data_IF_164860957724
#
_entry.id   IF_164860957724
#
_cell.length_a   1.000
_cell.length_b   1.000
_cell.length_c   1.000
_cell.angle_alpha   90.00
_cell.angle_beta   90.00
_cell.angle_gamma   90.00
#
_symmetry.space_group_name_H-M   'P 1'
#
loop_
_entity.id
_entity.type
_entity.pdbx_description
1 polymer ?
#
# COMPACT_ATOMS: atom_id res chain seq x y z
N UNK A 1 16.04 1.93 -22.35
CA UNK A 1 15.56 2.70 -21.22
C UNK A 1 15.36 4.52 -21.64
N UNK A 2 14.64 5.11 -21.66
CA UNK A 2 14.73 6.51 -22.50
C UNK A 2 15.47 7.31 -21.07
N UNK A 3 15.31 6.83 -19.83
CA UNK A 3 15.69 7.26 -18.87
C UNK A 3 17.15 7.68 -18.81
N UNK A 4 17.93 7.05 -19.42
CA UNK A 4 19.56 7.15 -19.64
C UNK A 4 19.66 8.44 -20.42
N UNK A 5 19.19 9.26 -21.36
CA UNK A 5 19.08 10.05 -22.11
C UNK A 5 18.46 11.56 -21.60
N UNK A 6 18.17 11.26 -20.26
CA UNK A 6 16.92 12.46 -19.91
C UNK A 6 18.50 13.31 -18.95
N UNK A 7 18.61 14.24 -19.31
CA UNK A 7 19.69 15.10 -18.61
C UNK A 7 19.29 15.26 -16.98
N UNK A 8 20.51 15.40 -16.26
CA UNK A 8 20.75 15.35 -14.23
C UNK A 8 19.71 16.17 -14.28
N UNK A 9 19.68 17.24 -14.60
CA UNK A 9 18.68 18.53 -13.70
C UNK A 9 17.00 18.18 -14.31
N UNK A 10 17.03 17.58 -15.16
CA UNK A 10 15.18 17.24 -15.12
C UNK A 10 15.28 15.67 -14.40
N UNK A 11 16.04 14.86 -14.33
CA UNK A 11 16.12 13.54 -13.78
C UNK A 11 14.80 13.24 -12.83
N UNK A 12 14.72 13.91 -11.83
CA UNK A 12 14.28 14.31 -10.62
C UNK A 12 12.61 14.46 -11.01
N UNK A 13 12.27 15.07 -12.12
CA UNK A 13 10.81 15.72 -12.58
C UNK A 13 10.55 14.01 -13.06
N UNK A 14 11.23 13.86 -13.91
CA UNK A 14 10.81 12.17 -14.61
C UNK A 14 10.51 10.77 -13.80
N UNK A 15 11.85 11.42 -12.82
CA UNK A 15 11.72 10.23 -11.00
C UNK A 15 10.23 10.46 -10.76
N UNK A 16 9.91 11.39 -10.46
CA UNK A 16 8.74 11.98 -9.76
C UNK A 16 7.54 11.51 -10.65
N UNK A 17 7.51 11.83 -12.23
CA UNK A 17 6.33 11.02 -12.83
C UNK A 17 5.77 9.60 -12.59
N UNK A 18 7.59 9.13 -12.71
CA UNK A 18 7.71 7.41 -12.48
C UNK A 18 6.83 7.01 -11.09
N UNK A 19 7.11 7.97 -10.60
CA UNK A 19 6.43 7.43 -8.93
C UNK A 19 5.21 7.57 -8.54
N UNK A 20 4.48 8.95 -9.58
CA UNK A 20 3.07 9.16 -9.06
C UNK A 20 2.47 7.74 -9.90
N UNK A 21 2.35 7.30 -11.28
CA UNK A 21 1.94 6.56 -11.53
C UNK A 21 1.97 5.59 -11.40
N UNK A 22 3.16 4.61 -10.25
CA UNK A 22 3.37 3.84 -10.02
C UNK A 22 2.48 3.43 -8.83
N UNK A 23 2.89 4.41 -7.84
CA UNK A 23 1.95 4.62 -6.22
C UNK A 23 -0.05 4.65 -6.73
N UNK A 24 -0.32 5.71 -7.58
CA UNK A 24 -1.64 5.67 -7.88
C UNK A 24 -2.39 4.58 -9.24
N UNK A 25 -1.56 4.26 -10.11
CA UNK A 25 -2.31 3.39 -10.58
C UNK A 25 -2.90 3.98 -11.85
N UNK A 26 -4.08 5.56 -11.45
CA UNK A 26 -4.78 6.33 -11.81
C UNK A 26 -4.24 7.29 -11.48
N UNK A 27 -3.69 8.23 -12.75
CA UNK A 27 -3.96 9.70 -12.13
C UNK A 27 -5.22 10.74 -12.83
N UNK A 28 -5.62 11.73 -12.29
CA UNK A 28 -6.74 12.15 -12.73
C UNK A 28 -6.24 13.85 -12.94
N UNK A 29 -7.11 14.73 -13.49
CA UNK A 29 -6.99 16.26 -13.05
C UNK A 29 -7.01 16.53 -11.72
N UNK A 30 -7.75 16.13 -10.66
CA UNK A 30 -7.87 15.82 -9.28
C UNK A 30 -7.36 15.14 -8.67
N UNK A 31 -7.09 14.03 -8.64
CA UNK A 31 -6.57 12.68 -8.08
C UNK A 31 -4.84 12.84 -8.19
N UNK A 32 -3.90 12.20 -7.91
CA UNK A 32 -3.90 12.54 -6.34
C UNK A 32 -4.27 13.85 -5.72
N UNK A 33 -3.12 15.15 -6.71
CA UNK A 33 -3.45 16.39 -6.36
C UNK A 33 -3.60 17.24 -8.07
N UNK A 34 -3.49 18.26 -8.19
CA UNK A 34 -4.20 19.18 -9.48
C UNK A 34 -3.06 19.27 -10.27
N UNK A 35 -1.90 18.83 -9.81
CA UNK A 35 -0.40 19.54 -10.65
C UNK A 35 0.22 17.60 -11.10
N UNK A 36 0.14 16.82 -10.63
CA UNK A 36 0.41 15.18 -11.03
C UNK A 36 -0.07 14.88 -12.33
N UNK A 37 -1.38 15.21 -12.83
CA UNK A 37 -1.35 14.77 -14.69
C UNK A 37 -0.63 15.27 -15.30
N UNK A 38 -0.13 16.91 -14.68
CA UNK A 38 0.72 17.36 -15.96
C UNK A 38 1.81 16.68 -15.97
N UNK A 39 2.56 16.97 -14.68
CA UNK A 39 3.71 16.26 -14.40
C UNK A 39 3.95 14.83 -15.37
N UNK A 40 2.94 14.00 -15.37
CA UNK A 40 3.24 12.72 -15.95
C UNK A 40 2.83 12.99 -17.76
N UNK A 41 1.98 13.74 -17.82
CA UNK A 41 1.87 14.06 -19.05
C UNK A 41 3.03 14.84 -19.75
N UNK A 42 4.22 14.97 -19.42
CA UNK A 42 5.54 16.07 -19.32
C UNK A 42 5.87 14.73 -20.54
N UNK A 43 6.05 13.83 -18.99
CA UNK A 43 7.03 12.39 -19.21
C UNK A 43 6.32 11.73 -20.31
N UNK A 44 5.17 11.41 -20.73
CA UNK A 44 4.55 10.42 -21.22
C UNK A 44 4.89 9.47 -22.54
N UNK A 45 5.59 9.87 -22.99
CA UNK A 45 6.55 8.93 -24.03
C UNK A 45 7.25 8.18 -23.92
N UNK A 46 8.42 9.10 -22.64
CA UNK A 46 9.47 7.80 -21.86
C UNK A 46 8.99 7.22 -20.86
N UNK A 47 8.21 7.42 -20.08
CA UNK A 47 7.46 6.98 -19.06
C UNK A 47 6.65 5.18 -19.98
N UNK A 48 5.96 5.34 -21.03
CA UNK A 48 5.47 4.25 -21.55
C UNK A 48 6.78 3.31 -21.95
N UNK A 49 7.53 3.40 -22.97
CA UNK A 49 8.25 2.63 -23.17
C UNK A 49 9.66 2.46 -21.82
N UNK A 50 9.68 3.00 -20.98
CA UNK A 50 10.63 2.43 -19.57
C UNK A 50 9.51 1.89 -18.82
N UNK A 51 8.55 1.96 -18.38
CA UNK A 51 7.72 0.98 -17.91
C UNK A 51 7.20 -0.36 -18.64
N UNK A 52 6.82 -0.10 -19.75
CA UNK A 52 6.82 -1.55 -20.79
C UNK A 52 8.35 -2.32 -20.75
N UNK A 53 9.44 -1.82 -21.10
CA UNK A 53 10.34 -2.39 -21.16
C UNK A 53 10.57 -2.80 -19.63
N UNK A 54 10.97 -2.51 -18.48
CA UNK A 54 10.88 -2.40 -16.69
C UNK A 54 10.55 -3.26 -16.32
N UNK A 55 8.98 -2.99 -16.43
CA UNK A 55 7.88 -3.96 -15.89
C UNK A 55 7.19 -4.86 -16.77
N UNK A 56 6.74 -4.57 -18.09
CA UNK A 56 5.57 -5.10 -18.58
C UNK A 56 4.47 -3.88 -18.50
N UNK A 57 4.57 -3.42 -17.39
CA UNK A 57 3.55 -2.17 -17.32
C UNK A 57 3.20 -1.56 -19.15
N UNK A 58 1.91 -1.38 -19.08
CA UNK A 58 1.36 -0.24 -20.18
C UNK A 58 0.66 0.92 -19.39
N UNK A 59 0.91 2.09 -20.18
CA UNK A 59 0.94 2.85 -19.76
C UNK A 59 0.17 3.95 -20.99
N UNK A 60 -1.49 4.46 -20.17
CA UNK A 60 -2.51 4.71 -21.01
C UNK A 60 -2.19 6.49 -21.00
N UNK A 61 -2.00 7.35 -21.49
CA UNK A 61 -2.40 8.36 -20.96
C UNK A 61 -2.99 9.25 -21.98
N UNK A 62 -3.76 9.92 -21.47
CA UNK A 62 -5.13 11.33 -22.25
C UNK A 62 -5.28 12.53 -22.00
N UNK A 63 -6.12 13.27 -22.47
CA UNK A 63 -6.16 14.59 -21.59
C UNK A 63 -6.56 14.44 -20.21
N UNK A 64 -7.58 13.87 -20.01
CA UNK A 64 -7.99 13.56 -18.27
C UNK A 64 -7.23 12.37 -17.70
N UNK A 65 -6.66 11.67 -18.08
CA UNK A 65 -6.08 10.84 -17.21
C UNK A 65 -4.86 10.14 -17.78
N UNK A 66 -4.02 9.80 -16.30
CA UNK A 66 -2.79 8.77 -17.00
C UNK A 66 -3.18 7.71 -16.17
N UNK A 67 -3.34 6.40 -16.66
CA UNK A 67 -3.48 5.15 -16.46
C UNK A 67 -2.53 3.97 -16.67
N UNK A 68 -2.33 3.51 -15.27
CA UNK A 68 -1.34 2.39 -15.26
C UNK A 68 -1.72 0.99 -15.16
N UNK A 69 -1.51 0.39 -16.60
CA UNK A 69 -2.09 -1.04 -16.31
C UNK A 69 -0.65 -2.16 -15.71
N UNK A 70 -0.93 -2.18 -14.39
CA UNK A 70 -0.01 -3.45 -13.91
C UNK A 70 -0.14 -4.44 -13.97
N UNK A 71 1.10 -5.44 -14.25
CA UNK A 71 0.80 -7.09 -14.04
C UNK A 71 0.95 -7.48 -12.55
N UNK A 72 -0.01 -8.68 -12.27
CA UNK A 72 0.44 -9.04 -10.85
C UNK A 72 0.93 -10.58 -11.34
N UNK A 73 1.89 -10.81 -10.08
CA UNK A 73 2.73 -11.95 -10.46
C UNK A 73 1.92 -13.07 -9.48
N UNK A 74 1.27 -12.46 -8.42
CA UNK A 74 1.02 -13.39 -7.46
C UNK A 74 -0.32 -12.37 -7.11
N UNK A 75 -1.22 -13.04 -5.77
CA UNK A 75 -1.92 -12.35 -5.46
C UNK A 75 -1.38 -12.09 -3.92
N UNK A 76 -2.16 -10.70 -3.39
CA UNK A 76 -1.29 -10.50 -2.14
C UNK A 76 -2.46 -9.73 -1.65
N UNK A 77 -2.55 -10.40 -0.12
CA UNK A 77 -3.85 -10.37 0.71
C UNK A 77 -3.52 -9.12 1.20
N UNK A 78 -2.64 -8.45 1.28
CA UNK A 78 -2.49 -6.93 2.08
C UNK A 78 -2.97 -6.12 1.12
N UNK A 79 -2.76 -5.96 -0.45
CA UNK A 79 -2.77 -5.26 -1.23
C UNK A 79 -4.18 -5.00 -1.46
N UNK A 80 -4.95 -4.14 -0.57
CA UNK A 80 -6.35 -3.66 -0.53
C UNK A 80 -6.56 -2.23 -0.33
N UNK A 81 -7.62 -1.88 -0.65
CA UNK A 81 -7.98 -0.57 -0.50
C UNK A 81 -8.45 -0.12 0.61
N UNK A 82 -8.45 1.45 1.49
CA UNK A 82 -9.10 1.68 2.61
C UNK A 82 -10.22 2.59 2.29
N UNK A 83 -10.87 3.32 3.21
CA UNK A 83 -11.85 3.70 3.61
C UNK A 83 -10.78 5.17 3.66
N UNK A 84 -11.14 6.51 3.71
CA UNK A 84 -11.01 7.83 3.99
C UNK A 84 -10.40 7.52 5.70
N UNK A 85 -11.20 6.83 6.53
CA UNK A 85 -10.67 6.44 8.04
C UNK A 85 -10.04 5.42 7.97
N UNK A 86 -9.03 5.39 6.69
CA UNK A 86 -8.10 3.68 7.27
C UNK A 86 -8.57 2.24 7.33
N UNK A 87 -10.28 2.44 7.36
CA UNK A 87 -10.49 1.12 7.27
C UNK A 87 -10.50 0.08 6.15
N UNK A 88 -9.53 -0.85 6.03
CA UNK A 88 -9.91 -1.93 4.25
C UNK A 88 -11.47 -1.48 4.01
N UNK A 89 -11.27 -2.19 2.58
CA UNK A 89 -12.94 -2.45 1.96
C UNK A 89 -12.79 -3.91 2.09
N UNK A 90 -14.25 -4.42 2.84
CA UNK A 90 -14.41 -5.92 2.72
C UNK A 90 -15.44 -6.31 1.61
N UNK A 91 -15.52 -7.13 1.43
CA UNK A 91 -15.98 -7.52 0.07
C UNK A 91 -17.33 -6.55 -0.41
N UNK A 92 -18.40 -6.22 0.71
CA UNK A 92 -19.55 -5.41 0.58
C UNK A 92 -19.15 -4.27 -0.40
N UNK A 93 -18.05 -3.26 0.36
CA UNK A 93 -17.53 -1.85 -0.18
C UNK A 93 -17.40 -2.07 -1.46
N UNK A 94 -16.39 -3.17 -1.77
CA UNK A 94 -16.02 -4.00 -3.38
C UNK A 94 -16.96 -4.34 -4.17
N UNK A 95 -17.92 -5.11 -3.98
CA UNK A 95 -19.27 -4.93 -4.78
C UNK A 95 -19.92 -4.29 -5.00
N UNK A 96 -20.09 -2.97 -3.89
CA UNK A 96 -20.86 -2.06 -4.05
C UNK A 96 -19.73 -0.96 -5.28
N UNK A 97 -18.90 -0.71 -5.05
CA UNK A 97 -17.54 0.33 -6.29
C UNK A 97 -18.11 -0.68 -7.04
N UNK A 98 -17.99 -1.81 -7.55
CA UNK A 98 -17.53 -2.59 -9.20
C UNK A 98 -19.12 -2.08 -9.69
N UNK A 99 -20.36 -1.94 -8.57
CA UNK A 99 -21.56 -2.33 -9.45
C UNK A 99 -21.56 -0.49 -9.28
N UNK A 100 -21.77 0.37 -8.88
CA UNK A 100 -21.05 1.68 -8.87
C UNK A 100 -20.62 1.81 -10.54
N UNK A 101 -19.60 1.52 -10.47
CA UNK A 101 -18.45 1.87 -11.52
C UNK A 101 -19.16 1.30 -13.23
N UNK A 102 -19.97 0.18 -13.20
CA UNK A 102 -20.61 -0.14 -13.99
C UNK A 102 -22.14 0.68 -14.18
N UNK A 103 -23.16 1.02 -13.20
CA UNK A 103 -23.88 1.76 -13.91
C UNK A 103 -23.80 3.74 -14.03
N UNK A 104 -22.69 3.94 -13.46
CA UNK A 104 -21.83 5.35 -14.05
C UNK A 104 -21.55 5.29 -15.66
N UNK A 105 -20.79 3.70 -15.85
CA UNK A 105 -20.45 3.63 -17.13
C UNK A 105 -21.37 3.87 -18.42
N UNK A 106 -22.47 3.55 -18.04
CA UNK A 106 -23.81 2.92 -18.66
C UNK A 106 -25.22 4.64 -18.80
N UNK A 107 -24.81 5.19 -17.29
CA UNK A 107 -25.99 6.52 -17.33
C UNK A 107 -25.34 7.46 -17.94
N UNK A 108 -26.22 8.30 -17.62
CA UNK A 108 -26.02 10.16 -17.92
C UNK A 108 -24.71 10.78 -17.55
N UNK A 109 -24.48 12.18 -17.79
CA UNK A 109 -23.36 12.82 -16.74
C UNK A 109 -23.68 13.20 -15.78
N UNK A 110 -25.17 13.54 -15.37
CA UNK A 110 -25.71 13.54 -13.62
C UNK A 110 -26.27 12.30 -13.60
N UNK A 111 -25.77 12.06 -12.31
CA UNK A 111 -27.14 10.92 -11.42
C UNK A 111 -26.95 11.75 -9.54
N UNK A 112 -28.03 11.22 -9.43
CA UNK A 112 -28.20 11.46 -7.58
C UNK A 112 -27.92 10.31 -7.07
N UNK A 113 -27.41 10.60 -5.48
CA UNK A 113 -27.17 9.19 -4.78
C UNK A 113 -28.29 8.41 -4.78
N UNK A 114 -29.59 8.81 -4.58
CA UNK A 114 -30.54 7.72 -4.20
C UNK A 114 -30.79 7.02 -5.97
N UNK A 115 -30.57 7.68 -7.14
CA UNK A 115 -30.45 6.79 -8.58
C UNK A 115 -29.61 5.67 -8.73
N UNK A 116 -28.27 6.06 -8.13
CA UNK A 116 -26.98 5.25 -8.07
C UNK A 116 -27.03 4.02 -7.29
N UNK A 117 -27.83 4.55 -5.73
CA UNK A 117 -28.00 3.26 -4.97
C UNK A 117 -29.26 2.47 -5.41
N UNK A 118 -30.25 2.64 -6.13
CA UNK A 118 -31.33 1.69 -6.92
C UNK A 118 -30.25 1.03 -7.93
N UNK A 119 -29.87 1.88 -8.64
CA UNK A 119 -29.26 1.11 -9.74
C UNK A 119 -28.38 -0.51 -9.22
N UNK A 120 -27.43 0.24 -7.87
CA UNK A 120 -26.65 -0.68 -7.70
C UNK A 120 -27.22 -2.10 -6.55
N UNK A 121 -28.21 -1.33 -6.42
CA UNK A 121 -29.66 -2.38 -5.18
C UNK A 121 -30.17 -3.39 -6.17
N UNK A 122 -30.63 -2.89 -7.47
CA UNK A 122 -31.18 -3.67 -8.34
C UNK A 122 -29.89 -4.68 -9.30
N UNK A 123 -28.70 -4.02 -9.51
CA UNK A 123 -27.83 -5.28 -9.56
C UNK A 123 -27.39 -6.21 -8.93
N UNK A 124 -27.44 -6.01 -7.70
CA UNK A 124 -26.89 -6.96 -6.47
C UNK A 124 -27.49 -7.77 -6.57
N UNK A 125 -28.77 -7.49 -6.70
CA UNK A 125 -30.03 -8.49 -6.35
C UNK A 125 -29.73 -9.98 -7.35
N UNK A 126 -28.82 -9.33 -8.63
CA UNK A 126 -28.76 -10.37 -9.12
C UNK A 126 -27.50 -11.09 -9.03
N UNK A 127 -26.80 -10.95 -7.87
CA UNK A 127 -25.60 -11.56 -7.52
C UNK A 127 -25.74 -12.22 -6.30
N UNK A 128 -25.37 -13.39 -6.33
CA UNK A 128 -25.43 -14.01 -5.01
C UNK A 128 -24.79 -13.83 -3.96
N UNK A 129 -25.95 -13.81 -2.46
CA UNK A 129 -24.61 -13.09 -1.61
C UNK A 129 -24.41 -11.65 -1.33
N UNK A 130 -24.89 -10.55 -1.93
CA UNK A 130 -24.49 -9.61 -2.48
C UNK A 130 -25.95 -8.58 -2.40
N UNK A 131 -26.49 -7.80 -1.22
CA UNK A 131 -27.38 -7.01 -1.45
C UNK A 131 -27.23 -5.71 -0.79
N UNK A 132 -28.19 -5.05 -1.42
CA UNK A 132 -27.82 -3.35 -0.96
C UNK A 132 -29.36 -2.82 -0.59
N UNK A 133 -29.14 -2.99 0.93
CA UNK A 133 -31.05 -2.27 1.77
C UNK A 133 -30.19 -1.16 2.03
N UNK A 134 -31.13 0.04 1.53
CA UNK A 134 -31.00 1.13 1.97
C UNK A 134 -32.32 1.97 3.19
N UNK A 135 -32.47 0.91 3.79
CA UNK A 135 -33.25 0.90 5.45
C UNK A 135 -31.68 0.42 6.02
N UNK A 136 -31.08 -0.42 6.10
CA UNK A 136 -29.84 -0.26 6.93
C UNK A 136 -28.73 0.27 6.81
N UNK A 137 -28.61 0.66 7.99
CA UNK A 137 -27.40 2.21 8.17
C UNK A 137 -25.60 1.35 7.44
N UNK A 138 -25.78 0.35 7.79
CA UNK A 138 -24.29 -0.27 7.51
C UNK A 138 -24.06 -0.71 6.31
N UNK A 139 -25.13 -0.76 5.26
CA UNK A 139 -25.13 -0.92 4.13
C UNK A 139 -25.13 0.35 3.51
N UNK A 140 -25.81 1.29 3.98
CA UNK A 140 -25.11 2.95 3.35
C UNK A 140 -24.08 3.25 3.44
N UNK A 141 -23.64 3.03 4.98
CA UNK A 141 -21.96 3.20 5.18
C UNK A 141 -21.39 2.98 4.28
N UNK A 142 -21.56 1.46 3.71
CA UNK A 142 -20.48 0.83 2.91
C UNK A 142 -20.54 1.17 1.64
N UNK A 143 -22.05 2.03 1.17
CA UNK A 143 -22.32 2.75 -0.28
C UNK A 143 -21.57 3.83 -0.17
N UNK A 144 -21.76 4.80 0.78
CA UNK A 144 -20.96 5.93 0.70
C UNK A 144 -19.31 5.91 0.81
N UNK A 145 -19.06 5.01 1.58
CA UNK A 145 -17.79 4.69 1.23
C UNK A 145 -17.42 4.47 -0.05
N UNK A 146 -18.01 3.25 -0.99
CA UNK A 146 -17.70 3.25 -2.37
C UNK A 146 -18.05 4.59 -3.09
N UNK A 147 -18.69 5.09 -3.00
CA UNK A 147 -19.16 6.68 -3.62
C UNK A 147 -17.54 7.59 -3.02
N UNK A 148 -17.67 7.56 -2.10
CA UNK A 148 -16.74 8.64 -1.81
C UNK A 148 -15.34 8.16 -2.19
N UNK A 149 -15.16 6.92 -2.73
CA UNK A 149 -13.48 6.43 -3.07
C UNK A 149 -13.81 7.06 -4.66
N UNK A 150 -14.98 6.95 -5.40
CA UNK A 150 -14.57 7.47 -6.11
C UNK A 150 -14.87 8.85 -6.96
N UNK A 151 -15.60 9.65 -5.63
CA UNK A 151 -15.31 10.97 -5.62
C UNK A 151 -13.37 11.68 -5.35
N UNK A 152 -12.75 10.82 -4.78
CA UNK A 152 -11.25 10.89 -4.01
C UNK A 152 -10.88 11.00 -5.72
N UNK A 153 -11.09 9.83 -6.50
CA UNK A 153 -10.63 9.65 -8.24
C UNK A 153 -10.85 10.44 -9.35
N UNK A 154 -12.17 11.84 -9.19
CA UNK A 154 -12.51 11.97 -9.60
C UNK A 154 -13.48 11.42 -10.87
N UNK A 155 -13.98 10.39 -10.55
CA UNK A 155 -14.75 9.84 -11.50
C UNK A 155 -16.27 10.40 -11.23
N UNK A 156 -16.61 10.92 -10.19
CA UNK A 156 -17.87 11.98 -9.72
C UNK A 156 -17.60 12.97 -8.93
N UNK A 157 -17.65 14.15 -9.28
CA UNK A 157 -17.77 15.39 -8.14
C UNK A 157 -19.16 15.65 -7.73
N UNK A 158 -19.28 16.02 -6.64
CA UNK A 158 -20.48 16.76 -6.01
C UNK A 158 -20.28 17.79 -6.64
N UNK A 159 -22.12 18.11 -7.09
CA UNK A 159 -22.48 19.57 -7.81
C UNK A 159 -23.13 20.25 -6.43
N UNK A 160 -23.81 19.21 -5.81
CA UNK A 160 -25.04 20.27 -5.17
C UNK A 160 -25.39 18.73 -4.14
N UNK A 161 -25.86 19.36 -2.99
CA UNK A 161 -26.49 18.33 -1.97
C UNK A 161 -24.99 17.68 -0.58
N UNK A 162 -25.41 16.44 0.29
CA UNK A 162 -24.92 16.13 1.10
C UNK A 162 -24.57 14.58 1.19
N UNK A 163 -23.63 14.09 0.74
CA UNK A 163 -23.79 12.25 0.69
C UNK A 163 -23.70 12.02 2.42
N UNK A 164 -23.41 12.94 3.21
CA UNK A 164 -24.05 12.41 4.78
C UNK A 164 -25.02 12.41 5.19
N UNK A 165 -25.74 13.74 4.58
CA UNK A 165 -27.49 13.83 5.23
C UNK A 165 -28.00 12.15 4.41
N UNK A 166 -27.59 12.09 3.20
CA UNK A 166 -28.16 10.75 2.52
C UNK A 166 -28.12 9.67 3.51
N UNK A 167 -26.79 9.49 4.24
CA UNK A 167 -26.67 8.00 4.80
C UNK A 167 -27.07 7.89 6.61
N UNK A 168 -27.55 9.03 6.55
CA UNK A 168 -28.60 9.40 7.87
C UNK A 168 -29.52 9.05 7.86
N UNK A 169 -30.20 9.69 6.54
CA UNK A 169 -31.54 9.38 6.39
C UNK A 169 -31.79 9.64 4.89
N UNK A 170 -32.28 8.53 4.46
CA UNK A 170 -32.09 8.92 2.50
C UNK A 170 -33.31 9.27 2.32
N UNK A 171 -34.96 9.66 3.12
CA UNK A 171 -35.81 10.34 2.76
C UNK A 171 -35.55 11.63 3.06
N UNK A 172 -34.75 12.58 3.56
CA UNK A 172 -34.37 13.68 3.76
C UNK A 172 -33.15 14.60 3.38
N UNK A 173 -32.17 13.20 2.81
CA UNK A 173 -30.93 13.94 2.76
C UNK A 173 -31.13 13.52 0.30
N UNK A 174 -30.41 14.31 -0.17
CA UNK A 174 -29.83 13.71 -1.34
C UNK A 174 -28.84 14.55 -2.12
N UNK A 175 -27.90 14.02 -2.60
CA UNK A 175 -26.18 14.42 -3.21
C UNK A 175 -26.54 14.25 -4.74
N UNK A 176 -26.26 15.37 -5.11
CA UNK A 176 -25.89 15.08 -6.98
C UNK A 176 -24.54 15.37 -7.17
N UNK A 177 -24.23 14.07 -8.18
CA UNK A 177 -22.91 14.14 -8.57
C UNK A 177 -22.78 14.42 -10.10
N UNK A 178 -21.59 15.15 -10.86
CA UNK A 178 -21.12 14.93 -12.20
C UNK A 178 -20.67 13.91 -12.23
N UNK A 179 -20.40 13.36 -13.72
CA UNK A 179 -20.17 12.39 -13.82
C UNK A 179 -18.52 12.21 -14.78
N UNK A 180 -17.75 12.08 -14.74
CA UNK A 180 -16.86 12.11 -15.38
C UNK A 180 -16.63 10.77 -16.33
N UNK A 181 -17.04 10.27 -17.69
CA UNK A 181 -17.02 8.93 -17.86
C UNK A 181 -15.57 8.74 -18.21
N UNK A 182 -15.16 9.24 -18.48
CA UNK A 182 -13.43 9.07 -19.06
C UNK A 182 -12.82 8.25 -17.87
N UNK A 183 -12.70 8.83 -16.50
CA UNK A 183 -12.46 8.57 -15.43
C UNK A 183 -13.22 7.40 -15.27
N UNK A 184 -14.37 7.13 -15.22
CA UNK A 184 -15.41 5.99 -14.64
C UNK A 184 -14.52 4.79 -15.79
N UNK A 185 -14.04 4.47 -17.26
CA UNK A 185 -13.86 3.94 -17.95
C UNK A 185 -12.33 3.74 -17.43
N UNK A 186 -11.71 4.40 -17.08
CA UNK A 186 -9.94 4.28 -16.68
C UNK A 186 -9.94 3.35 -15.68
N UNK A 187 -11.28 3.92 -14.70
CA UNK A 187 -11.20 3.13 -12.94
C UNK A 187 -11.01 1.18 -13.55
N UNK A 188 -11.59 0.57 -14.38
CA UNK A 188 -12.20 -0.89 -14.39
C UNK A 188 -11.56 -0.93 -15.89
N UNK A 189 -10.66 -2.01 -16.30
CA UNK A 189 -10.38 -2.16 -17.64
C UNK A 189 -9.69 -3.39 -17.11
N UNK A 190 -9.94 -4.88 -17.33
CA UNK A 190 -9.70 -5.95 -16.69
C UNK A 190 -8.41 -6.34 -17.95
N UNK A 191 -7.14 -6.81 -17.70
CA UNK A 191 -5.98 -7.43 -18.69
C UNK A 191 -6.86 -8.42 -20.06
N UNK A 192 -7.69 -9.07 -19.56
CA UNK A 192 -8.74 -10.01 -19.82
C UNK A 192 -10.02 -10.34 -20.00
N UNK A 193 -10.86 -9.91 -21.26
CA UNK A 193 -12.34 -10.59 -20.87
C UNK A 193 -12.53 -11.78 -19.82
N UNK A 194 -13.52 -11.01 -18.94
CA UNK A 194 -13.69 -12.09 -17.24
C UNK A 194 -14.69 -12.92 -17.87
N UNK A 195 -15.17 -12.68 -18.81
CA UNK A 195 -16.09 -14.01 -19.12
C UNK A 195 -15.78 -15.41 -19.79
N UNK A 196 -14.52 -15.71 -19.82
CA UNK A 196 -13.60 -16.71 -20.46
C UNK A 196 -12.36 -17.10 -19.17
N UNK A 197 -12.71 -15.89 -18.02
CA UNK A 197 -11.73 -16.99 -16.60
C UNK A 197 -12.84 -17.85 -16.00
N UNK A 198 -11.91 -19.12 -15.96
CA UNK A 198 -12.34 -20.38 -15.18
C UNK A 198 -11.97 -19.72 -13.67
N UNK A 199 -10.86 -19.29 -13.23
CA UNK A 199 -10.22 -18.72 -11.94
C UNK A 199 -9.62 -17.52 -12.32
N UNK A 200 -9.23 -17.09 -11.13
CA UNK A 200 -8.67 -15.94 -10.86
C UNK A 200 -7.07 -16.20 -11.18
N UNK A 201 -6.58 -17.07 -11.41
CA UNK A 201 -4.82 -17.48 -11.66
C UNK A 201 -4.94 -16.88 -13.28
N UNK A 202 -5.93 -16.92 -13.88
CA UNK A 202 -6.10 -16.55 -15.48
C UNK A 202 -5.88 -14.68 -15.62
N UNK A 203 -5.88 -13.78 -14.37
CA UNK A 203 -5.58 -12.62 -14.22
C UNK A 203 -4.02 -12.65 -14.27
N UNK A 204 -3.48 -13.47 -13.39
CA UNK A 204 -1.50 -13.39 -13.34
C UNK A 204 -1.00 -13.21 -14.35
N UNK A 205 0.07 -12.52 -14.16
CA UNK A 205 1.13 -12.19 -15.89
C UNK A 205 1.48 -13.32 -16.62
N UNK A 206 1.70 -14.59 -15.43
CA UNK A 206 2.17 -15.88 -15.51
C UNK A 206 1.61 -16.82 -16.42
N UNK A 207 0.03 -16.86 -16.97
CA UNK A 207 -0.85 -17.63 -17.15
C UNK A 207 -0.81 -17.39 -18.83
N UNK A 208 0.17 -18.42 -19.37
CA UNK A 208 0.14 -19.22 -20.54
C UNK A 208 1.53 -18.64 -21.03
N UNK A 209 2.53 -17.90 -20.24
CA UNK A 209 4.14 -17.39 -20.96
C UNK A 209 4.65 -18.25 -20.54
N UNK A 210 5.66 -18.89 -21.56
CA UNK A 210 6.67 -19.77 -21.41
C UNK A 210 7.68 -19.47 -19.91
N UNK A 211 7.29 -20.00 -18.64
CA UNK A 211 8.43 -20.26 -17.65
C UNK A 211 10.24 -19.70 -18.23
N UNK A 212 10.50 -20.22 -19.59
CA UNK A 212 11.83 -19.74 -19.10
C UNK A 212 12.31 -18.57 -20.25
N UNK A 213 11.17 -17.59 -20.22
CA UNK A 213 11.91 -16.14 -20.84
C UNK A 213 12.39 -15.44 -19.79
N UNK A 214 13.98 -15.69 -20.36
CA UNK A 214 14.83 -14.70 -19.08
C UNK A 214 14.34 -12.98 -19.11
N UNK A 215 13.53 -12.37 -19.97
CA UNK A 215 13.13 -10.93 -19.93
C UNK A 215 12.12 -10.93 -19.12
N UNK A 216 11.09 -12.11 -19.10
CA UNK A 216 9.85 -12.00 -18.40
C UNK A 216 10.69 -12.53 -16.52
N UNK A 217 11.12 -13.36 -16.42
CA UNK A 217 11.96 -13.56 -15.50
C UNK A 217 12.93 -11.97 -14.71
N UNK A 218 13.52 -11.68 -15.54
CA UNK A 218 13.58 -10.48 -14.83
C UNK A 218 12.92 -8.87 -14.70
N UNK A 219 11.59 -9.25 -15.66
CA UNK A 219 10.37 -8.30 -15.28
C UNK A 219 9.66 -8.75 -14.00
N UNK A 220 9.53 -9.77 -13.70
CA UNK A 220 8.89 -10.24 -12.29
C UNK A 220 9.82 -9.62 -11.28
N UNK A 221 11.23 -10.03 -11.11
CA UNK A 221 11.84 -9.46 -9.85
C UNK A 221 12.00 -7.89 -9.76
N UNK A 222 11.86 -7.19 -10.86
CA UNK A 222 11.53 -5.84 -11.04
C UNK A 222 10.75 -5.66 -10.56
N UNK A 223 9.32 -5.82 -10.74
CA UNK A 223 8.13 -5.85 -10.24
C UNK A 223 8.11 -6.14 -8.58
N UNK A 224 8.72 -7.25 -8.36
CA UNK A 224 8.94 -7.47 -6.87
C UNK A 224 9.74 -6.24 -6.02
N UNK A 225 10.21 -5.77 -6.53
CA UNK A 225 11.64 -4.66 -5.64
C UNK A 225 10.70 -3.58 -6.02
N UNK A 226 9.50 -2.95 -6.56
CA UNK A 226 8.79 -1.85 -6.25
C UNK A 226 7.14 -2.32 -6.15
N UNK A 227 6.98 -3.71 -6.14
CA UNK A 227 5.86 -3.91 -5.31
C UNK A 227 6.24 -4.40 -3.51
N UNK A 228 7.25 -5.00 -3.29
CA UNK A 228 7.25 -5.27 -1.81
C UNK A 228 8.37 -4.60 -1.51
N UNK A 229 8.48 -3.90 -0.05
CA UNK A 229 9.22 -3.83 1.08
C UNK A 229 10.68 -4.62 0.98
N UNK A 230 10.74 -5.62 0.82
CA UNK A 230 12.09 -6.33 0.86
C UNK A 230 11.89 -7.60 -0.16
N UNK A 231 12.66 -7.56 -1.27
CA UNK A 231 12.65 -8.89 -2.12
C UNK A 231 14.01 -10.13 -1.12
N UNK A 232 13.47 -11.37 -0.48
CA UNK A 232 14.38 -11.97 -0.05
C UNK A 232 14.82 -13.47 -0.86
N UNK A 233 16.25 -13.52 -1.42
CA UNK A 233 16.46 -14.37 -2.39
C UNK A 233 15.32 -15.81 -2.19
N UNK A 234 15.07 -16.10 -0.76
CA UNK A 234 14.55 -17.14 -0.74
C UNK A 234 12.96 -17.29 -0.64
N UNK A 235 12.44 -16.25 -1.09
CA UNK A 235 11.00 -16.10 -1.38
C UNK A 235 11.27 -16.50 -3.29
N UNK A 236 12.43 -16.25 -3.95
CA UNK A 236 12.80 -16.62 -5.37
C UNK A 236 12.77 -18.13 -5.77
N UNK A 237 12.41 -18.07 -7.16
CA UNK A 237 12.82 -19.01 -7.54
C UNK A 237 14.57 -19.19 -8.21
N UNK A 238 15.40 -20.27 -8.48
CA UNK A 238 16.60 -19.92 -9.03
C UNK A 238 17.13 -18.90 -9.80
N UNK A 239 16.03 -19.25 -10.61
CA UNK A 239 16.55 -17.99 -11.91
C UNK A 239 16.17 -16.49 -11.73
N UNK A 240 15.35 -16.45 -10.75
CA UNK A 240 14.94 -15.00 -10.42
C UNK A 240 15.92 -14.64 -9.33
N UNK A 241 16.61 -15.65 -8.60
CA UNK A 241 17.06 -15.32 -7.44
C UNK A 241 18.51 -14.79 -8.30
N UNK A 242 18.81 -15.35 -9.14
CA UNK A 242 20.11 -14.77 -10.21
C UNK A 242 19.76 -13.57 -10.87
N UNK A 243 19.03 -13.26 -11.75
CA UNK A 243 18.08 -11.87 -11.83
C UNK A 243 18.61 -11.03 -10.79
N UNK A 244 17.88 -11.09 -9.49
CA UNK A 244 18.20 -10.30 -8.67
C UNK A 244 19.39 -10.14 -8.29
N UNK A 245 20.46 -11.18 -8.33
CA UNK A 245 22.19 -11.07 -8.18
C UNK A 245 22.56 -9.93 -9.08
N UNK A 246 22.19 -9.71 -10.13
CA UNK A 246 22.50 -8.89 -11.38
C UNK A 246 22.74 -7.55 -10.87
N UNK A 247 23.90 -6.55 -10.78
CA UNK A 247 23.60 -5.12 -10.24
C UNK A 247 22.25 -4.79 -11.54
N UNK A 248 22.64 -5.06 -12.99
CA UNK A 248 21.48 -4.34 -13.85
C UNK A 248 20.37 -4.26 -13.46
N UNK A 249 19.73 -5.49 -12.84
CA UNK A 249 18.57 -5.56 -12.64
C UNK A 249 17.74 -4.56 -11.28
N UNK A 250 18.54 -3.82 -10.49
CA UNK A 250 18.33 -2.70 -10.16
C UNK A 250 18.90 -1.42 -10.23
N UNK A 251 19.89 -1.49 -11.05
CA UNK A 251 20.06 0.06 -11.69
C UNK A 251 19.23 0.72 -12.55
N UNK A 252 18.49 -0.49 -13.12
CA UNK A 252 17.68 -0.11 -14.07
C UNK A 252 15.82 0.61 -13.31
N UNK A 253 15.92 -0.24 -12.22
CA UNK A 253 14.54 0.23 -11.18
C UNK A 253 15.07 1.89 -10.78
N UNK A 254 16.02 1.75 -10.15
CA UNK A 254 16.69 2.80 -9.47
C UNK A 254 16.85 4.23 -10.10
N UNK A 255 17.09 4.22 -11.66
CA UNK A 255 17.14 4.87 -12.31
C UNK A 255 15.63 5.70 -12.82
N UNK A 256 14.74 4.48 -13.38
CA UNK A 256 13.56 5.11 -13.47
C UNK A 256 12.62 5.34 -11.86
N UNK A 257 12.99 5.56 -10.44
CA UNK A 257 12.20 5.90 -9.76
C UNK A 257 13.05 6.59 -8.96
N UNK A 258 14.41 6.36 -8.61
CA UNK A 258 15.06 7.47 -7.62
C UNK A 258 15.37 6.47 -6.52
N UNK A 259 14.90 5.82 -6.52
CA UNK A 259 15.07 4.64 -4.69
C UNK A 259 16.72 4.43 -4.73
N UNK A 260 16.94 4.25 -3.10
CA UNK A 260 18.00 3.78 -3.04
C UNK A 260 17.94 2.48 -3.15
N UNK A 261 18.91 1.82 -3.70
CA UNK A 261 18.76 0.13 -3.41
C UNK A 261 20.21 -0.22 -2.40
N UNK A 262 19.81 -0.95 -1.54
CA UNK A 262 20.13 -1.25 -0.15
C UNK A 262 19.92 -2.87 -0.48
N UNK A 263 21.26 -3.41 -0.45
CA UNK A 263 21.70 -5.26 -1.07
C UNK A 263 22.42 -5.94 -0.03
N UNK A 264 21.90 -6.81 0.76
CA UNK A 264 22.48 -7.55 1.31
C UNK A 264 22.57 -9.18 0.56
N UNK A 265 22.90 -10.48 2.18
CA UNK A 265 23.15 -11.48 1.47
C UNK A 265 21.24 -12.14 1.97
N UNK A 266 20.58 -11.91 2.98
CA UNK A 266 19.71 -11.85 2.51
C UNK A 266 18.31 -11.38 1.38
N UNK A 267 18.83 -10.17 1.01
CA UNK A 267 17.85 -10.05 -0.08
C UNK A 267 17.97 -8.34 -0.73
N UNK A 268 17.07 -7.71 -1.15
CA UNK A 268 17.64 -6.40 -1.69
C UNK A 268 16.24 -5.46 -1.06
N UNK A 269 16.47 -4.48 -0.86
CA UNK A 269 15.11 -3.48 -0.52
C UNK A 269 15.54 -2.05 -1.16
N UNK A 270 14.76 -1.89 -1.83
CA UNK A 270 14.07 -0.46 -2.41
C UNK A 270 13.71 0.93 -1.30
N UNK A 271 14.80 1.58 -0.90
CA UNK A 271 14.64 2.67 0.34
C UNK A 271 14.27 4.07 -0.70
N UNK A 272 12.96 4.50 -0.12
CA UNK A 272 12.39 6.05 -0.59
C UNK A 272 12.63 6.74 0.51
N UNK A 273 13.82 7.58 0.41
CA UNK A 273 14.26 8.65 0.76
C UNK A 273 13.66 9.54 1.11
N UNK A 274 12.42 9.88 -0.03
CA UNK A 274 11.40 11.20 0.16
C UNK A 274 10.24 11.00 0.34
N UNK A 275 10.37 9.67 0.95
CA UNK A 275 8.65 9.42 1.55
C UNK A 275 7.33 9.38 0.79
N UNK A 276 7.46 9.47 -0.86
CA UNK A 276 6.69 10.16 -1.48
C UNK A 276 6.42 8.63 -2.65
N UNK A 277 6.47 7.22 -2.30
CA UNK A 277 6.51 6.09 -2.91
C UNK A 277 6.09 5.45 -1.98
N UNK A 278 6.34 5.37 -1.01
CA UNK A 278 5.82 4.24 -0.01
C UNK A 278 4.55 4.32 0.56
N UNK A 279 3.13 3.53 1.20
CA UNK A 279 2.44 4.11 1.73
C UNK A 279 2.98 3.23 3.12
N UNK A 280 3.78 3.02 3.67
CA UNK A 280 3.69 2.80 5.23
C UNK A 280 5.65 3.84 5.11
N UNK A 281 5.15 5.04 5.98
CA UNK A 281 6.07 5.89 6.52
C UNK A 281 6.83 5.14 7.46
N UNK A 282 8.37 4.34 7.54
CA UNK A 282 8.65 4.09 8.81
C UNK A 282 10.36 3.78 8.25
N UNK A 283 11.32 4.72 9.33
CA UNK A 283 10.91 5.08 10.84
C UNK A 283 10.49 6.47 9.95
N UNK A 284 9.24 6.84 11.71
CA UNK A 284 8.52 7.92 11.86
C UNK A 284 8.30 8.27 13.07
N UNK A 285 8.32 10.09 13.23
CA UNK A 285 7.71 10.44 15.18
C UNK A 285 6.21 9.81 15.53
N UNK A 286 5.46 9.54 14.34
CA UNK A 286 4.11 8.67 15.15
C UNK A 286 4.36 7.51 16.64
N UNK A 287 3.53 7.49 17.16
CA UNK A 287 3.45 6.44 18.81
C UNK A 287 3.72 5.26 17.48
N UNK A 288 2.98 4.71 17.27
CA UNK A 288 2.91 3.08 16.29
C UNK A 288 4.38 3.45 15.74
N UNK A 289 4.74 4.04 15.12
CA UNK A 289 6.11 3.47 14.01
C UNK A 289 7.51 3.93 15.16
N UNK A 290 7.46 4.87 16.26
CA UNK A 290 8.58 5.22 17.46
C UNK A 290 8.87 3.67 18.18
N UNK A 291 7.26 2.73 18.45
CA UNK A 291 7.05 1.83 19.18
C UNK A 291 7.83 0.50 18.12
N UNK A 292 7.29 0.19 17.11
CA UNK A 292 7.80 -0.49 15.95
C UNK A 292 9.15 -0.78 16.17
N UNK A 293 9.95 1.09 15.76
CA UNK A 293 10.66 0.95 15.76
C UNK A 293 12.02 0.02 17.09
N UNK A 294 11.40 0.72 18.12
CA UNK A 294 12.29 -0.09 19.77
C UNK A 294 11.91 -1.34 19.63
N UNK A 295 10.53 -1.95 19.13
CA UNK A 295 10.50 -3.30 19.33
C UNK A 295 11.49 -4.28 18.34
N UNK A 296 11.97 -3.68 16.98
CA UNK A 296 12.50 -3.90 16.12
C UNK A 296 14.23 -4.50 16.35
N UNK A 297 14.65 -3.09 17.38
CA UNK A 297 15.76 -3.06 18.17
C UNK A 297 15.74 -4.43 19.28
N UNK A 298 14.76 -4.41 19.98
CA UNK A 298 14.50 -5.10 21.17
C UNK A 298 14.28 -6.89 20.56
N UNK A 299 13.79 -6.68 19.35
CA UNK A 299 13.73 -8.42 18.48
C UNK A 299 15.38 -8.68 18.45
N UNK A 300 15.80 -7.83 17.68
CA UNK A 300 17.28 -8.08 17.17
C UNK A 300 18.20 -8.31 18.56
N UNK A 301 18.01 -7.74 19.43
CA UNK A 301 18.63 -7.81 20.86
C UNK A 301 18.42 -9.38 21.24
N UNK A 302 16.83 -9.58 21.41
CA UNK A 302 16.59 -10.98 21.66
C UNK A 302 17.14 -11.76 21.11
N UNK A 303 17.23 -12.09 19.83
CA UNK A 303 17.80 -12.96 19.12
C UNK A 303 19.46 -13.14 19.05
N UNK A 304 19.68 -12.64 19.23
CA UNK A 304 21.12 -12.31 19.48
C UNK A 304 22.00 -12.26 20.97
N UNK A 305 21.18 -12.43 21.75
CA UNK A 305 21.23 -12.20 23.50
C UNK A 305 22.27 -14.12 23.69
N UNK A 306 23.22 -13.62 23.96
CA UNK A 306 24.14 -15.23 24.21
C UNK A 306 24.02 -15.63 25.19
N UNK A 307 23.36 -14.54 26.40
CA UNK A 307 22.95 -15.33 27.62
C UNK A 307 21.64 -15.70 27.77
N UNK A 308 20.88 -15.60 26.89
CA UNK A 308 19.31 -16.10 27.33
C UNK A 308 19.16 -17.24 26.30
N UNK A 309 18.46 -18.16 26.68
CA UNK A 309 18.08 -19.38 26.08
C UNK A 309 17.57 -18.73 23.94
N UNK A 310 18.19 -19.04 23.17
CA UNK A 310 17.85 -18.80 21.74
C UNK A 310 16.14 -19.42 21.79
N UNK A 311 15.82 -18.58 20.82
CA UNK A 311 14.67 -18.61 20.52
C UNK A 311 14.33 -19.92 19.62
N UNK A 312 13.35 -20.96 19.38
CA UNK A 312 13.22 -21.84 18.82
C UNK A 312 12.75 -21.20 17.53
N UNK A 313 13.41 -22.02 16.24
CA UNK A 313 13.53 -21.34 14.93
C UNK A 313 12.12 -22.33 14.06
N UNK A 314 11.57 -21.75 13.27
CA UNK A 314 10.67 -22.74 12.42
C UNK A 314 10.31 -21.83 11.21
N UNK A 315 9.61 -22.53 9.99
CA UNK A 315 9.76 -21.89 8.35
C UNK A 315 8.51 -21.37 8.72
N UNK A 316 8.31 -20.28 7.74
CA UNK A 316 7.92 -19.52 7.01
C UNK A 316 6.40 -20.22 6.79
N UNK A 317 4.98 -20.29 7.47
CA UNK A 317 4.33 -21.13 6.85
C UNK A 317 4.00 -20.52 5.65
N UNK A 318 4.35 -21.82 4.82
CA UNK A 318 3.95 -21.30 3.08
C UNK A 318 2.09 -21.00 3.21
N UNK A 319 2.02 -19.83 2.90
CA UNK A 319 0.44 -19.51 1.67
C UNK A 319 1.70 -19.97 0.48
N UNK A 320 0.43 -21.43 0.42
CA UNK A 320 0.58 -21.62 -1.30
C UNK A 320 -0.07 -20.61 -1.79
N UNK A 321 0.56 -20.16 -2.71
CA UNK A 321 -0.39 -19.28 -4.05
C UNK A 321 -1.88 -19.89 -4.39
N UNK A 322 -1.54 -21.27 -4.68
CA UNK A 322 -2.93 -22.22 -4.91
C UNK A 322 -3.70 -22.16 -3.70
N UNK A 323 -3.51 -22.32 -2.44
CA UNK A 323 -4.41 -22.37 -1.39
C UNK A 323 -4.81 -20.56 -1.69
N UNK A 324 -4.70 -19.56 -1.83
CA UNK A 324 -5.04 -18.17 -1.69
C UNK A 324 -5.64 -18.17 -3.35
N UNK A 325 -5.47 -18.36 -4.17
CA UNK A 325 -6.41 -18.49 -5.28
C UNK A 325 -7.10 -19.61 -5.56
N UNK A 326 -7.43 -20.98 -4.41
CA UNK A 326 -8.54 -21.95 -4.02
C UNK A 326 -9.21 -20.86 -3.59
N UNK A 327 -9.09 -20.40 -2.54
CA UNK A 327 -9.95 -19.92 -1.84
C UNK A 327 -11.11 -18.48 -1.96
N UNK A 328 -9.60 -17.39 -3.43
CA UNK A 328 -10.41 -16.77 -3.78
C UNK A 328 -11.43 -17.39 -5.01
N UNK A 329 -11.30 -18.06 -5.65
CA UNK A 329 -12.12 -19.08 -6.52
C UNK A 329 -13.32 -19.61 -5.94
N UNK A 330 -13.33 -19.77 -4.72
CA UNK A 330 -14.46 -20.12 -4.18
C UNK A 330 -15.16 -19.27 -3.53
N UNK A 331 -14.57 -18.26 -2.90
CA UNK A 331 -15.31 -17.11 -2.94
C UNK A 331 -16.30 -16.15 -4.13
N UNK A 332 -16.14 -16.49 -5.61
CA UNK A 332 -16.89 -15.86 -6.42
C UNK A 332 -18.13 -16.23 -6.48
N UNK A 333 -18.54 -15.19 -6.13
CA UNK A 333 -20.36 -15.47 -6.39
C UNK A 333 -20.63 -16.10 -7.77
N UNK A 334 -21.62 -17.73 -7.58
CA UNK A 334 -21.60 -18.12 -8.65
C UNK A 334 -23.12 -17.27 -9.44
N UNK A 335 -22.83 -16.90 -10.54
CA UNK A 335 -23.76 -16.09 -11.16
C UNK A 335 -24.42 -16.93 -12.49
N UNK A 336 -25.94 -16.92 -12.16
CA UNK A 336 -26.97 -17.61 -13.66
C UNK A 336 -26.19 -16.68 -14.67
N UNK A 337 -25.52 -15.45 -14.74
CA UNK A 337 -25.33 -14.45 -15.74
C UNK A 337 -23.81 -15.64 -16.73
N UNK A 338 -23.13 -16.07 -15.46
CA UNK A 338 -22.15 -17.24 -15.87
C UNK A 338 -22.95 -18.18 -15.80
N UNK A 339 -23.18 -19.45 -17.01
CA UNK A 339 -23.29 -20.22 -16.83
C UNK A 339 -21.96 -20.58 -17.83
N UNK A 340 -21.43 -21.69 -16.87
CA UNK A 340 -19.72 -21.94 -17.43
C UNK A 340 -20.17 -22.47 -18.49
N UNK A 341 -19.94 -22.04 -19.82
CA UNK A 341 -20.07 -23.18 -20.71
C UNK A 341 -19.26 -24.25 -21.03
N UNK A 342 -20.31 -25.81 -20.82
CA UNK A 342 -19.71 -27.26 -19.78
C UNK A 342 -18.57 -26.75 -19.42
N UNK A 343 -18.74 -27.06 -18.13
CA UNK A 343 -17.10 -27.94 -17.68
C UNK A 343 -17.08 -29.13 -18.45
N UNK A 344 -15.86 -28.74 -19.04
CA UNK A 344 -15.49 -30.33 -19.90
C UNK A 344 -14.92 -31.21 -18.64
N UNK A 345 -15.33 -31.87 -18.21
CA UNK A 345 -15.05 -33.23 -17.37
C UNK A 345 -13.97 -33.98 -17.90
N UNK A 346 -12.47 -33.02 -17.96
CA UNK A 346 -11.14 -32.98 -18.20
C UNK A 346 -10.46 -33.11 -17.01
N UNK A 347 -10.30 -34.55 -16.32
CA UNK A 347 -9.37 -34.39 -15.63
C UNK A 347 -8.22 -33.44 -15.87
N UNK A 348 -8.24 -32.45 -14.97
CA UNK A 348 -6.51 -31.96 -15.23
C UNK A 348 -5.44 -32.88 -14.50
N UNK A 349 -4.34 -33.24 -15.30
CA UNK A 349 -3.55 -34.24 -15.25
C UNK A 349 -2.84 -33.76 -14.04
N UNK A 350 -2.90 -34.53 -13.10
CA UNK A 350 -2.19 -34.31 -12.13
C UNK A 350 -0.30 -34.42 -12.13
N UNK A 351 -0.14 -34.24 -13.34
CA UNK A 351 1.06 -34.19 -14.11
C UNK A 351 2.07 -32.90 -13.62
N UNK A 352 2.72 -32.21 -12.77
CA UNK A 352 3.76 -31.78 -12.73
C UNK A 352 4.13 -31.88 -10.81
N UNK A 353 4.25 -32.97 -10.22
CA UNK A 353 5.18 -33.23 -9.42
C UNK A 353 6.68 -33.45 -10.21
N UNK A 354 7.06 -31.69 -10.21
CA UNK A 354 8.01 -30.96 -10.59
C UNK A 354 8.93 -31.08 -9.27
N UNK A 355 9.99 -32.40 -9.04
CA UNK A 355 11.07 -32.70 -8.32
C UNK A 355 11.69 -31.48 -8.36
N UNK A 356 11.34 -30.84 -7.94
CA UNK A 356 12.12 -29.53 -7.40
C UNK A 356 12.72 -29.73 -5.76
N UNK A 357 13.97 -30.46 -6.20
CA UNK A 357 15.40 -30.84 -5.31
C UNK A 357 14.38 -29.75 -3.88
N UNK A 358 13.85 -29.71 -3.35
CA UNK A 358 12.96 -28.46 -2.04
C UNK A 358 14.01 -27.99 -1.30
N UNK A 359 14.66 -26.72 -1.90
CA UNK A 359 15.71 -26.36 -0.50
C UNK A 359 14.51 -26.15 0.80
N UNK A 360 15.18 -27.10 1.62
CA UNK A 360 14.92 -27.12 2.95
C UNK A 360 14.50 -25.27 3.56
N UNK A 361 13.06 -25.27 3.73
CA UNK A 361 12.75 -24.14 4.00
C UNK A 361 13.86 -23.46 5.26
N UNK A 362 13.72 -22.12 4.96
CA UNK A 362 14.90 -21.50 6.34
C UNK A 362 13.89 -21.46 7.34
N UNK A 363 14.19 -21.36 8.43
CA UNK A 363 13.85 -21.34 9.68
C UNK A 363 14.33 -19.90 10.28
N UNK A 364 13.17 -19.40 10.66
CA UNK A 364 13.19 -18.19 11.63
C UNK A 364 13.03 -17.94 12.78
N UNK A 365 13.55 -16.88 13.90
CA UNK A 365 13.62 -17.18 15.08
C UNK A 365 11.69 -16.92 15.33
N UNK A 366 11.54 -17.73 16.27
CA UNK A 366 9.92 -17.33 16.90
C UNK A 366 9.96 -16.43 18.29
N UNK A 367 9.53 -15.22 18.46
CA UNK A 367 8.67 -14.57 18.95
C UNK A 367 7.35 -14.58 20.06
N UNK A 368 7.27 -15.17 20.91
CA UNK A 368 5.87 -15.87 21.33
C UNK A 368 5.39 -13.79 21.68
N UNK A 369 3.99 -14.16 21.57
CA UNK A 369 2.93 -12.97 21.50
C UNK A 369 3.08 -11.88 23.12
N UNK A 370 3.41 -13.47 24.12
CA UNK A 370 3.56 -12.70 25.66
C UNK A 370 4.71 -12.23 25.60
N UNK A 371 5.98 -12.37 25.15
CA UNK A 371 6.87 -11.67 24.92
C UNK A 371 7.11 -10.24 24.42
N UNK A 372 6.47 -10.09 22.97
CA UNK A 372 5.71 -9.05 22.23
C UNK A 372 5.04 -8.08 23.34
N UNK A 373 3.80 -8.29 23.99
CA UNK A 373 3.26 -8.06 24.85
C UNK A 373 3.90 -7.01 26.11
N UNK A 374 4.43 -8.34 26.80
CA UNK A 374 5.32 -7.70 27.57
C UNK A 374 6.60 -6.46 27.71
N UNK A 375 7.01 -6.81 26.41
CA UNK A 375 7.97 -5.60 25.64
C UNK A 375 7.46 -4.41 25.36
N UNK A 376 6.36 -4.53 24.51
CA UNK A 376 5.68 -3.41 24.32
C UNK A 376 5.08 -2.51 25.91
N UNK A 377 4.62 -3.39 27.07
CA UNK A 377 4.36 -2.64 28.19
C UNK A 377 5.40 -2.07 28.69
N UNK A 378 6.95 -2.79 28.65
CA UNK A 378 8.19 -1.54 29.33
C UNK A 378 7.99 -0.82 28.57
N UNK A 379 8.18 -0.62 27.13
CA UNK A 379 8.50 0.29 26.57
C UNK A 379 7.31 1.83 26.75
N UNK A 380 6.30 1.18 26.95
CA UNK A 380 5.23 2.15 27.41
C UNK A 380 5.34 2.56 28.86
N UNK A 381 6.13 1.79 30.07
CA UNK A 381 6.62 2.42 31.31
C UNK A 381 7.34 3.06 30.88
N UNK A 382 8.80 3.29 30.31
CA UNK A 382 9.80 4.08 30.02
C UNK A 382 9.58 5.15 29.34
N UNK A 383 8.79 4.85 28.13
CA UNK A 383 8.90 5.87 27.16
C UNK A 383 6.98 6.82 27.06
N UNK A 384 6.19 6.17 27.85
CA UNK A 384 5.01 6.60 27.48
C UNK A 384 4.37 8.15 27.51
N UNK A 385 5.00 8.86 28.71
CA UNK A 385 5.11 10.34 28.70
C UNK A 385 5.01 11.26 27.01
N UNK A 386 5.48 10.55 26.10
CA UNK A 386 5.97 10.57 24.84
C UNK A 386 4.79 10.13 23.89
N UNK A 387 3.90 9.13 24.16
CA UNK A 387 3.07 8.75 23.28
C UNK A 387 1.64 9.35 23.66
N UNK A 388 0.63 8.95 22.48
CA UNK A 388 -0.36 9.83 22.39
C UNK A 388 -1.37 8.98 23.11
N UNK A 389 -2.03 9.58 24.30
CA UNK A 389 -2.71 9.45 25.23
C UNK A 389 -4.07 8.14 25.33
N UNK A 390 -4.20 7.79 23.65
CA UNK A 390 -4.70 6.63 23.76
C UNK A 390 -4.48 5.37 23.41
N UNK A 391 -2.73 5.37 23.47
CA UNK A 391 -2.31 4.50 23.45
C UNK A 391 -1.47 4.04 24.51
N UNK A 392 -1.24 5.36 25.52
CA UNK A 392 -1.19 4.63 27.16
C UNK A 392 -1.91 4.00 27.21
N UNK A 393 -3.05 3.97 27.00
CA UNK A 393 -4.30 3.83 27.70
C UNK A 393 -4.64 2.39 27.54
N UNK A 394 -4.14 1.51 25.85
CA UNK A 394 -4.25 0.86 25.27
C UNK A 394 -2.74 0.23 24.79
N UNK A 395 -1.78 -0.42 25.95
CA UNK A 395 -0.43 -0.93 25.31
C UNK A 395 -0.88 -2.45 24.23
N UNK A 396 -1.62 -3.03 24.77
CA UNK A 396 -1.76 -4.53 23.60
C UNK A 396 -2.56 -3.89 22.18
N UNK A 397 -3.39 -2.55 22.51
CA UNK A 397 -3.40 -2.53 20.65
C UNK A 397 -2.36 -1.81 19.88
N UNK A 398 -1.77 -1.63 21.15
CA UNK A 398 -0.29 -0.80 20.52
C UNK A 398 0.93 -1.84 20.29
N UNK A 399 0.77 -2.65 21.23
CA UNK A 399 1.56 -4.01 20.36
C UNK A 399 0.98 -4.35 18.78
N UNK A 400 -0.36 -4.55 19.10
CA UNK A 400 -0.94 -5.38 17.77
C UNK A 400 -0.55 -4.54 16.58
N UNK A 401 -0.71 -2.80 16.37
CA UNK A 401 -0.63 -2.00 15.84
C UNK A 401 1.16 -1.89 15.43
N UNK A 402 1.92 -2.30 16.28
CA UNK A 402 3.28 -1.61 15.80
C UNK A 402 4.07 -3.24 15.17
N UNK A 403 3.29 -4.40 15.61
CA UNK A 403 3.64 -5.58 14.91
C UNK A 403 2.65 -6.21 13.25
N UNK A 404 1.70 -4.98 13.07
CA UNK A 404 1.07 -4.71 12.10
C UNK A 404 2.11 -3.78 10.77
N UNK A 405 2.38 -3.08 11.52
CA UNK A 405 3.48 -2.35 10.65
C UNK A 405 4.82 -2.91 10.61
N UNK A 406 5.27 -4.20 11.58
CA UNK A 406 6.77 -4.31 10.94
C UNK A 406 6.51 -5.64 9.95
N UNK A 407 5.35 -6.27 9.93
CA UNK A 407 4.35 -7.50 9.27
C UNK A 407 4.29 -6.71 8.04
N UNK A 408 3.48 -6.05 7.95
CA UNK A 408 3.47 -4.72 6.57
C UNK A 408 5.03 -4.80 5.20
N UNK A 409 6.01 -4.16 6.57
CA UNK A 409 7.51 -4.14 6.16
C UNK A 409 8.20 -5.20 5.90
N UNK A 410 7.74 -6.47 6.08
CA UNK A 410 8.36 -7.59 5.89
C UNK A 410 9.62 -7.88 7.14
N UNK A 411 9.39 -7.49 7.99
CA UNK A 411 10.37 -7.24 9.01
C UNK A 411 10.30 -8.48 10.02
N UNK A 412 9.07 -8.92 10.19
CA UNK A 412 8.65 -10.05 10.93
C UNK A 412 7.68 -11.04 9.60
N UNK A 413 6.90 -11.82 10.14
CA UNK A 413 6.19 -12.77 9.93
C UNK A 413 4.58 -13.32 10.52
N UNK A 414 3.90 -12.74 10.80
CA UNK A 414 2.64 -13.54 11.48
C UNK A 414 2.61 -14.77 11.24
N UNK A 415 2.66 -15.50 12.62
CA UNK A 415 1.92 -16.84 12.69
C UNK A 415 1.14 -17.23 14.09
N UNK A 416 0.41 -18.28 13.93
CA UNK A 416 -0.20 -18.55 15.45
C UNK A 416 0.82 -18.21 16.35
N UNK A 417 0.40 -17.91 17.77
CA UNK A 417 1.23 -17.62 19.35
C UNK A 417 2.29 -16.91 18.86
N UNK A 418 2.74 -15.81 17.78
CA UNK A 418 3.60 -14.96 17.82
C UNK A 418 3.87 -14.23 16.88
N UNK A 419 5.33 -14.24 16.52
CA UNK A 419 5.75 -13.73 15.24
C UNK A 419 7.31 -14.22 14.86
N UNK A 420 7.48 -14.66 13.77
CA UNK A 420 9.05 -14.80 13.39
C UNK A 420 10.03 -13.46 12.86
N UNK A 421 10.99 -13.29 13.42
CA UNK A 421 11.97 -12.35 12.96
C UNK A 421 12.71 -12.90 11.53
N UNK A 422 12.67 -11.88 10.42
CA UNK A 422 13.22 -11.72 9.49
C UNK A 422 14.26 -11.17 9.53
N UNK A 423 15.01 -11.29 8.55
CA UNK A 423 16.57 -11.32 8.45
C UNK A 423 16.89 -9.60 8.26
N UNK A 424 15.88 -8.86 7.45
CA UNK A 424 15.86 -7.18 7.27
C UNK A 424 15.57 -6.50 8.35
N UNK A 425 15.27 -6.99 9.72
CA UNK A 425 14.84 -6.55 10.76
C UNK A 425 15.79 -5.52 11.82
N UNK A 426 17.20 -6.67 10.78
CA UNK A 426 18.63 -6.05 11.45
C UNK A 426 19.18 -4.83 11.43
N UNK A 427 18.49 -4.28 10.27
CA UNK A 427 18.59 -2.68 9.28
C UNK A 427 18.43 -1.92 10.97
N UNK A 428 17.73 -2.16 11.62
CA UNK A 428 17.01 -1.47 12.68
C UNK A 428 17.88 -1.66 14.35
N UNK A 429 18.49 -2.52 14.44
CA UNK A 429 19.18 -2.64 15.62
C UNK A 429 20.15 -1.65 15.94
N UNK A 430 20.67 -1.60 17.15
CA UNK A 430 21.36 -0.47 17.72
C UNK A 430 21.42 1.26 17.64
N UNK A 431 19.69 0.88 17.28
CA UNK A 431 19.02 2.57 17.31
C UNK A 431 18.45 3.17 18.58
N UNK A 432 19.06 3.85 19.22
CA UNK A 432 19.35 4.69 20.25
C UNK A 432 18.24 5.78 20.00
N UNK A 433 17.14 5.87 21.43
CA UNK A 433 16.17 6.90 21.51
C UNK A 433 16.91 8.05 22.29
N UNK A 434 16.94 8.78 21.67
CA UNK A 434 17.23 10.26 23.14
C UNK A 434 15.44 10.76 22.96
N UNK A 435 14.84 11.00 24.24
CA UNK A 435 14.06 11.56 24.83
C UNK A 435 14.07 12.84 25.05
N UNK A 436 13.73 13.82 23.97
CA UNK A 436 13.78 15.59 24.41
C UNK A 436 12.97 15.95 25.74
N UNK A 437 13.52 15.63 27.00
CA UNK A 437 12.19 16.18 27.80
C UNK A 437 11.81 18.05 27.45
N UNK A 438 10.79 17.77 27.30
CA UNK A 438 9.97 19.43 27.15
C UNK A 438 10.35 19.69 28.56
N UNK A 439 11.06 21.15 28.21
CA UNK A 439 10.89 21.95 29.71
C UNK A 439 10.17 22.38 30.06
N UNK A 440 9.27 22.06 31.02
CA UNK A 440 8.05 22.76 31.58
C UNK A 440 8.12 24.14 31.37
N UNK A 441 9.05 25.14 31.46
CA UNK A 441 9.53 26.30 31.49
C UNK A 441 9.89 27.11 30.48
N UNK A 442 9.31 26.71 29.11
CA UNK A 442 9.40 27.81 28.21
C UNK A 442 8.08 28.57 28.24
N UNK A 443 8.43 29.69 29.14
CA UNK A 443 7.44 30.92 29.10
C UNK A 443 7.11 31.40 27.76
N UNK A 444 5.57 31.15 27.61
CA UNK A 444 5.45 31.71 26.65
C UNK A 444 5.14 33.57 26.01
N UNK A 445 5.66 33.95 27.47
CA UNK A 445 6.07 35.59 26.91
C UNK A 445 7.32 35.69 27.35
N UNK A 446 8.71 36.13 26.66
CA UNK A 446 9.78 36.60 27.36
C UNK A 446 9.35 37.81 27.54
N UNK A 447 10.15 37.96 29.17
CA UNK A 447 9.85 39.22 29.56
C UNK A 447 10.78 40.06 28.48
N UNK A 448 9.84 40.95 28.13
CA UNK A 448 10.98 41.89 27.25
C UNK A 448 11.53 42.52 28.20
N UNK A 449 12.83 42.53 28.52
CA UNK A 449 13.88 43.85 29.36
C UNK A 449 13.97 44.48 28.58
N UNK A 450 13.30 45.85 28.57
CA UNK A 450 13.69 47.33 27.83
C UNK A 450 14.76 47.79 28.50
N UNK A 451 16.16 48.24 26.93
CA UNK A 451 17.00 48.75 27.23
C UNK A 451 17.26 49.70 27.77
N UNK A 452 18.19 49.69 29.21
CA UNK A 452 17.47 50.75 30.11
C UNK A 452 18.43 52.15 29.37
N UNK A 453 17.92 53.13 28.91
CA UNK A 453 18.43 54.62 28.38
C UNK A 453 19.60 54.85 29.51
N UNK A 454 20.75 54.72 28.81
CA UNK A 454 22.02 55.50 29.95
C UNK A 454 21.75 57.07 30.16
N UNK A 455 21.62 57.59 31.14
CA UNK A 455 21.40 58.68 31.57
C UNK A 455 22.68 59.79 30.98
N UNK A 456 21.96 61.20 30.66
CA UNK A 456 23.02 61.69 29.94
C UNK A 456 24.05 62.73 31.13
N UNK A 457 25.44 62.11 31.18
CA UNK A 457 26.58 62.77 31.60
C UNK A 457 26.21 64.34 31.77
N UNK A 458 26.34 65.36 32.65
CA UNK A 458 26.71 66.21 33.34
C UNK A 458 27.73 66.68 33.47
N UNK A 459 28.97 67.31 32.75
CA UNK A 459 29.60 67.55 33.45
C UNK A 459 29.93 68.66 33.88
N UNK A 460 30.45 69.50 34.60
CA UNK A 460 30.50 71.24 34.99
C UNK A 460 31.63 71.70 34.39
N UNK A 461 32.02 71.93 33.38
CA UNK A 461 32.73 73.12 32.65
C UNK A 461 33.46 74.30 34.36
N UNK A 462 34.60 74.08 34.53
CA UNK A 462 35.08 74.53 35.19
C UNK A 462 35.96 75.82 34.43
N UNK A 463 35.33 77.05 34.20
CA UNK A 463 35.66 78.25 33.38
C UNK A 463 37.56 78.93 34.91
N UNK A 464 38.60 78.99 34.05
CA UNK A 464 39.53 79.91 34.30
C UNK A 464 40.55 79.97 33.26
#
# INVERSE_FOLDING_TARGET
MRARSIPSVELDSYQRAARLVLTHHLVTATFPDRSALATVRRWATELREDLLATFGYRLEVTETTARLFTVADRLDAGAGTSTHTGRPFDRRRYAYLALAIAALGRGAGQITLSELAEHVASEASRVDGVELDTERAADRDAFVDAVTWLGVRGAITLADGDAGRWASDPDSGEALYDVDRAVVHALFRPPRALQHLESVRGLLGNAGAPQSDTAEVRRRVRRALVQRPVVYADDLDDDEALQLALPRTTDEVKLLTGLVCERRAEGVALVDTSGRLSDVRFPNTGTVAQVALLLAGEMCDRVLDPDAPAPPRIPVPAQTQDALLAAVDSAIPRSTVFTPLAASDTPIPDELEQDDAARAPLEHPLLEDSWLAGTVGRLVDIYGRTFAAQWQADPAGLAEAAVDMLDRLRLVARVPGGVLVLPAIARFRGVTVSVRERDPEIDLFPETTLPTVPAPDTNPTEIS
#
